data_IF_823132297247
#
_entry.id   IF_823132297247
#
_cell.length_a   1.000
_cell.length_b   1.000
_cell.length_c   1.000
_cell.angle_alpha   90.00
_cell.angle_beta   90.00
_cell.angle_gamma   90.00
#
_symmetry.space_group_name_H-M   'P 1'
#
loop_
_entity.id
_entity.type
_entity.pdbx_description
1 polymer ?
#
# COMPACT_ATOMS: atom_id res chain seq x y z
N UNK A 1 -18.36 25.56 -15.47
CA UNK A 1 -17.61 24.60 -16.23
C UNK A 1 -16.37 24.46 -14.97
N UNK A 2 -16.27 23.42 -14.43
CA UNK A 2 -15.46 23.31 -13.10
C UNK A 2 -13.64 22.48 -14.22
N UNK A 3 -12.53 22.89 -14.38
CA UNK A 3 -11.55 22.25 -14.96
C UNK A 3 -11.75 21.03 -13.99
N UNK A 4 -11.82 20.06 -15.00
CA UNK A 4 -11.44 18.39 -14.25
C UNK A 4 -9.71 18.25 -14.02
N UNK A 5 -9.64 18.47 -12.84
CA UNK A 5 -8.40 18.33 -11.90
C UNK A 5 -8.25 16.07 -12.10
N UNK A 6 -7.98 15.44 -13.17
CA UNK A 6 -7.93 14.20 -13.15
C UNK A 6 -7.06 13.77 -13.03
N UNK A 7 -7.44 12.28 -12.05
CA UNK A 7 -6.28 11.23 -11.62
C UNK A 7 -6.21 10.83 -13.22
N UNK A 8 -4.52 10.68 -13.95
CA UNK A 8 -4.84 10.64 -15.03
C UNK A 8 -4.64 8.54 -15.26
N UNK A 9 -4.96 8.20 -14.13
CA UNK A 9 -5.54 6.69 -14.13
C UNK A 9 -6.92 6.22 -13.73
N UNK A 10 -8.08 5.74 -14.88
CA UNK A 10 -8.98 5.80 -14.84
C UNK A 10 -9.82 4.84 -13.26
N UNK A 11 -8.99 3.71 -12.96
CA UNK A 11 -9.43 3.05 -12.05
C UNK A 11 -8.97 3.82 -10.04
N UNK A 12 -8.13 4.69 -10.38
CA UNK A 12 -7.64 5.74 -8.98
C UNK A 12 -8.86 6.90 -8.98
N UNK A 13 -9.12 7.36 -10.43
CA UNK A 13 -10.11 8.39 -10.36
C UNK A 13 -11.15 8.20 -10.08
N UNK A 14 -12.29 6.85 -10.33
CA UNK A 14 -13.37 6.27 -10.28
C UNK A 14 -13.05 5.68 -8.57
N UNK A 15 -12.30 5.16 -7.97
CA UNK A 15 -12.06 5.14 -6.70
C UNK A 15 -12.16 6.14 -5.99
N UNK A 16 -11.38 6.90 -6.53
CA UNK A 16 -11.98 8.57 -5.55
C UNK A 16 -13.52 9.26 -5.47
N UNK A 17 -13.52 9.15 -6.77
CA UNK A 17 -14.95 9.51 -6.98
C UNK A 17 -15.71 8.65 -5.94
N UNK A 18 -15.63 7.28 -5.74
CA UNK A 18 -16.79 6.55 -5.14
C UNK A 18 -16.49 6.39 -3.97
N UNK A 19 -15.31 6.32 -3.30
CA UNK A 19 -14.79 6.76 -1.64
C UNK A 19 -14.56 8.23 -1.11
N UNK A 20 -15.38 9.28 -2.06
CA UNK A 20 -15.14 10.82 -2.09
C UNK A 20 -15.95 11.13 -0.62
N UNK A 21 -17.43 10.50 -0.41
CA UNK A 21 -18.36 10.85 0.92
C UNK A 21 -17.43 9.84 2.29
N UNK A 22 -17.08 9.37 2.30
CA UNK A 22 -16.24 8.68 3.23
C UNK A 22 -14.71 9.16 3.62
N UNK A 23 -14.20 10.03 3.12
CA UNK A 23 -13.13 11.17 3.12
C UNK A 23 -13.17 11.39 4.40
N UNK A 24 -11.89 10.96 5.58
CA UNK A 24 -11.26 12.33 6.70
C UNK A 24 -10.76 13.85 6.38
N UNK A 25 -10.14 13.94 7.30
CA UNK A 25 -9.14 15.56 7.59
C UNK A 25 -8.30 15.22 6.06
N UNK A 26 -7.81 16.17 5.34
CA UNK A 26 -6.41 16.01 4.42
C UNK A 26 -5.44 15.56 5.09
N UNK A 27 -4.59 14.67 5.47
CA UNK A 27 -3.38 15.11 6.02
C UNK A 27 -2.38 14.28 5.31
N UNK A 28 -3.06 13.37 4.16
CA UNK A 28 -1.79 12.52 2.83
C UNK A 28 -2.05 13.16 1.96
N UNK A 29 -0.78 13.07 0.66
CA UNK A 29 -0.98 13.45 -0.14
C UNK A 29 -1.60 12.49 -1.41
N UNK A 30 -1.89 12.66 -2.29
CA UNK A 30 -2.40 11.94 -3.46
C UNK A 30 -1.36 11.77 -4.57
N UNK A 31 -0.71 11.00 -4.79
CA UNK A 31 0.57 11.43 -5.34
C UNK A 31 -0.13 10.61 -7.24
N UNK A 32 0.84 11.72 -7.84
CA UNK A 32 0.79 12.16 -9.47
C UNK A 32 -0.58 12.57 -9.64
N UNK A 33 -1.23 13.19 -8.58
CA UNK A 33 -2.09 14.31 -9.16
C UNK A 33 -1.96 15.94 -9.29
N UNK A 34 -2.97 16.20 -10.54
CA UNK A 34 -2.51 17.69 -11.23
C UNK A 34 -3.04 18.76 -9.84
N UNK A 35 -2.18 19.11 -9.15
CA UNK A 35 -2.52 19.69 -8.17
C UNK A 35 -2.11 19.13 -6.66
N UNK A 36 -2.47 19.98 -5.45
CA UNK A 36 -2.46 19.66 -3.99
C UNK A 36 -3.98 18.82 -3.59
N UNK A 37 -3.80 17.59 -4.11
CA UNK A 37 -5.23 17.40 -3.75
C UNK A 37 -3.88 16.18 -2.26
N UNK A 38 -5.23 16.20 -1.18
CA UNK A 38 -4.88 15.48 0.12
C UNK A 38 -6.08 15.01 0.79
N UNK A 39 -5.92 13.80 1.00
CA UNK A 39 -7.02 12.81 1.69
C UNK A 39 -6.42 12.21 3.05
N UNK A 40 -7.11 11.80 3.75
CA UNK A 40 -6.83 11.41 5.18
C UNK A 40 -5.96 10.15 4.84
N UNK A 41 -5.22 9.68 5.70
CA UNK A 41 -3.91 8.75 5.64
C UNK A 41 -4.64 7.46 5.27
N UNK A 42 -5.69 6.82 5.78
CA UNK A 42 -5.91 5.57 4.68
C UNK A 42 -6.51 5.76 3.61
N UNK A 43 -7.22 6.62 3.45
CA UNK A 43 -7.68 6.96 1.68
C UNK A 43 -6.57 6.89 0.77
N UNK A 44 -5.74 7.83 1.34
CA UNK A 44 -4.60 8.39 0.68
C UNK A 44 -3.35 6.73 -0.15
N UNK A 45 -3.31 6.01 1.28
CA UNK A 45 -2.75 5.26 1.11
C UNK A 45 -3.27 3.83 -0.03
N UNK A 46 -4.69 3.87 -0.04
CA UNK A 46 -5.29 2.84 -0.91
C UNK A 46 -5.68 3.13 -1.97
N UNK A 47 -5.55 4.70 -2.61
CA UNK A 47 -5.82 5.41 -3.87
C UNK A 47 -4.38 5.04 -4.55
N UNK A 48 -3.58 5.91 -3.75
CA UNK A 48 -1.74 5.43 -4.13
C UNK A 48 -1.52 3.71 -4.18
N UNK A 49 -1.93 2.93 -3.63
CA UNK A 49 -1.23 1.68 -4.04
C UNK A 49 -2.20 1.40 -5.13
N UNK A 50 -3.58 1.40 -5.61
CA UNK A 50 -4.12 1.38 -6.75
C UNK A 50 -3.25 2.01 -7.90
N UNK A 51 -2.98 3.03 -7.62
CA UNK A 51 -2.47 3.96 -8.91
C UNK A 51 -1.02 3.23 -9.09
N UNK A 52 -0.31 2.41 -7.95
CA UNK A 52 1.44 2.50 -8.61
C UNK A 52 0.99 0.68 -9.09
N UNK A 53 -0.19 0.01 -9.16
CA UNK A 53 -0.09 -1.24 -9.91
C UNK A 53 -0.83 -1.35 -11.00
N UNK A 54 -1.94 -0.39 -11.24
CA UNK A 54 -2.42 -0.61 -12.31
C UNK A 54 -1.97 -0.33 -13.60
N UNK A 55 -0.89 -0.12 -13.94
CA UNK A 55 -0.14 -0.10 -15.18
C UNK A 55 0.94 -1.67 -15.29
N UNK A 56 0.54 -2.68 -14.02
CA UNK A 56 1.92 -3.49 -13.99
C UNK A 56 3.01 -3.01 -14.43
N UNK A 57 3.57 -1.95 -13.58
CA UNK A 57 5.27 -1.03 -14.20
C UNK A 57 5.60 -1.32 -13.06
N UNK A 58 5.32 -1.15 -11.59
CA UNK A 58 6.25 -1.27 -10.47
C UNK A 58 7.18 -2.72 -10.16
N UNK A 59 7.75 -2.86 -9.18
CA UNK A 59 8.74 -3.50 -9.52
C UNK A 59 8.53 -4.96 -9.15
N UNK A 60 9.02 -5.55 -9.09
CA UNK A 60 8.99 -7.22 -9.16
C UNK A 60 10.31 -8.36 -8.02
N UNK A 61 9.69 -8.55 -7.17
CA UNK A 61 10.18 -9.52 -6.15
C UNK A 61 10.33 -11.16 -7.35
N UNK A 62 11.90 -11.46 -7.84
CA UNK A 62 11.71 -12.27 -8.70
C UNK A 62 11.50 -13.79 -8.16
N UNK A 63 11.79 -13.79 -7.02
CA UNK A 63 11.72 -15.30 -6.60
C UNK A 63 10.25 -15.55 -6.46
N UNK A 64 9.43 -14.76 -5.81
CA UNK A 64 8.11 -15.15 -5.96
C UNK A 64 6.85 -14.41 -6.58
N UNK A 65 7.52 -13.68 -7.28
CA UNK A 65 6.64 -12.68 -8.93
C UNK A 65 5.46 -11.38 -7.59
N UNK A 66 6.08 -11.25 -6.64
CA UNK A 66 5.11 -10.36 -6.33
C UNK A 66 5.79 -8.57 -6.26
N UNK A 67 4.77 -7.90 -5.92
CA UNK A 67 5.21 -6.28 -6.17
C UNK A 67 5.38 -5.59 -4.90
N UNK A 68 6.36 -5.56 -3.56
CA UNK A 68 6.84 -5.42 -3.08
C UNK A 68 6.55 -3.97 -2.43
N UNK A 69 7.11 -3.03 -3.59
CA UNK A 69 7.31 -1.85 -3.24
C UNK A 69 5.88 -0.73 -3.54
N UNK A 70 4.66 -1.15 -4.24
CA UNK A 70 3.96 -0.56 -4.35
C UNK A 70 2.65 -0.40 -2.53
N UNK A 71 2.57 -1.43 -2.19
CA UNK A 71 1.96 -1.85 -0.75
C UNK A 71 2.42 -1.27 0.48
N UNK A 72 3.73 -1.34 0.54
CA UNK A 72 4.44 -0.84 1.55
C UNK A 72 4.71 0.66 1.25
N UNK A 73 5.35 1.19 0.35
CA UNK A 73 5.30 2.94 0.04
C UNK A 73 3.79 3.48 0.15
N UNK A 74 2.60 3.09 -0.41
CA UNK A 74 1.90 3.70 -0.01
C UNK A 74 1.13 3.90 1.38
N UNK A 75 1.10 3.01 2.18
CA UNK A 75 0.88 2.93 3.92
C UNK A 75 1.63 4.02 4.31
N UNK A 76 3.43 3.71 3.92
CA UNK A 76 4.30 4.41 4.54
C UNK A 76 4.00 5.58 4.60
N UNK A 77 4.47 6.08 3.34
CA UNK A 77 4.42 7.41 2.84
C UNK A 77 2.81 8.44 3.42
N UNK A 78 1.67 7.90 3.09
CA UNK A 78 0.74 8.28 3.81
C UNK A 78 0.40 8.14 5.17
N UNK A 79 1.12 7.65 6.32
CA UNK A 79 1.28 7.52 7.54
C UNK A 79 2.23 8.68 7.94
N UNK A 80 3.51 8.48 7.27
CA UNK A 80 4.63 9.41 7.21
C UNK A 80 4.36 11.10 7.33
N UNK A 81 3.55 11.20 6.13
CA UNK A 81 2.99 12.82 5.99
C UNK A 81 1.74 13.07 7.58
N UNK A 82 0.94 11.99 7.44
CA UNK A 82 -0.25 12.13 8.38
C UNK A 82 0.77 12.36 9.93
N UNK A 83 2.17 11.71 10.55
CA UNK A 83 2.62 12.21 11.40
C UNK A 83 3.45 13.03 11.55
N UNK A 84 4.19 13.58 10.75
CA UNK A 84 5.11 14.44 10.17
C UNK A 84 6.38 13.80 11.04
N UNK A 85 7.29 15.15 10.78
CA UNK A 85 8.94 15.09 11.38
C UNK A 85 9.34 13.47 11.27
N UNK A 86 8.92 12.90 10.16
CA UNK A 86 10.09 11.59 10.05
C UNK A 86 11.30 12.04 8.52
N UNK A 87 12.36 12.01 9.69
CA UNK A 87 13.77 11.96 8.07
C UNK A 87 13.88 11.01 7.53
N UNK A 88 13.96 11.43 6.30
CA UNK A 88 14.57 10.63 5.05
C UNK A 88 15.07 9.24 5.12
N UNK A 89 16.22 9.11 6.48
CA UNK A 89 17.07 8.01 6.77
C UNK A 89 16.10 7.07 7.63
N UNK A 90 14.44 7.45 8.55
CA UNK A 90 14.12 7.17 9.28
C UNK A 90 13.05 6.43 8.02
N UNK A 91 12.30 7.29 7.37
CA UNK A 91 11.77 7.14 6.23
C UNK A 91 11.91 5.33 5.07
N UNK A 92 13.27 5.49 4.86
CA UNK A 92 13.82 4.61 3.91
C UNK A 92 14.42 3.31 4.78
N UNK A 93 14.54 3.62 6.12
CA UNK A 93 14.87 2.47 6.91
C UNK A 93 13.46 1.39 7.46
N UNK A 94 12.23 2.08 7.31
CA UNK A 94 11.05 1.34 7.61
C UNK A 94 10.72 0.61 6.09
N UNK A 95 10.69 1.34 5.00
CA UNK A 95 10.42 1.28 3.81
C UNK A 95 11.48 -0.32 3.58
N UNK A 96 12.92 -0.45 3.52
CA UNK A 96 13.45 -1.52 3.44
C UNK A 96 12.82 -2.96 4.75
N UNK A 97 12.36 -2.09 5.93
CA UNK A 97 12.28 -3.30 6.70
C UNK A 97 10.44 -3.81 6.56
N UNK A 98 9.75 -3.09 5.49
CA UNK A 98 8.40 -3.49 5.42
C UNK A 98 8.62 -4.65 3.96
N UNK A 99 9.28 -4.11 3.14
CA UNK A 99 9.73 -4.60 1.64
C UNK A 99 10.03 -6.15 2.72
N UNK A 100 11.07 -6.06 3.05
CA UNK A 100 12.37 -7.25 3.69
C UNK A 100 11.00 -8.68 4.78
N UNK A 101 10.33 -7.66 5.21
CA UNK A 101 9.01 -8.38 5.76
C UNK A 101 7.93 -9.23 4.68
N UNK A 102 8.05 -7.83 3.55
CA UNK A 102 6.60 -8.52 2.93
C UNK A 102 7.45 -9.96 1.95
N UNK A 103 8.16 -9.58 1.23
CA UNK A 103 9.25 -10.59 0.64
C UNK A 103 9.43 -11.95 1.16
N UNK A 104 10.18 -11.98 2.58
CA UNK A 104 10.01 -13.06 3.64
C UNK A 104 8.80 -13.77 3.47
N UNK A 105 7.86 -12.77 4.04
CA UNK A 105 6.38 -14.18 3.78
C UNK A 105 6.16 -14.22 2.31
N UNK A 106 6.41 -13.87 1.61
CA UNK A 106 5.66 -14.50 0.18
C UNK A 106 6.43 -15.48 -0.02
N UNK A 107 7.78 -15.85 0.23
CA UNK A 107 8.91 -16.90 0.43
C UNK A 107 8.41 -17.74 1.13
N UNK A 108 7.93 -17.66 1.88
CA UNK A 108 7.38 -18.46 3.14
C UNK A 108 6.02 -19.12 2.18
N UNK A 109 4.83 -18.53 1.74
CA UNK A 109 3.81 -19.01 0.72
C UNK A 109 3.84 -19.66 -0.70
N UNK A 110 4.94 -19.49 -0.81
CA UNK A 110 5.38 -19.34 -2.58
C UNK A 110 6.06 -21.00 -2.42
N UNK A 111 5.30 -21.72 -3.69
CA UNK A 111 4.34 -21.28 -4.68
C UNK A 111 2.77 -21.33 -4.66
N UNK A 112 2.72 -22.59 -3.54
CA UNK A 112 1.37 -23.04 -3.05
C UNK A 112 0.09 -22.11 -3.08
N UNK A 113 0.45 -20.89 -2.01
CA UNK A 113 -0.94 -19.77 -2.32
C UNK A 113 -0.78 -19.11 -3.32
N UNK A 114 -0.23 -19.02 -4.56
CA UNK A 114 -0.57 -19.01 -5.51
C UNK A 114 -1.17 -19.59 -6.23
N UNK A 115 -0.78 -21.08 -6.10
CA UNK A 115 -1.26 -21.99 -7.49
C UNK A 115 -2.81 -22.24 -7.11
N UNK A 116 -3.08 -22.29 -5.86
CA UNK A 116 -4.28 -22.00 -5.23
C UNK A 116 -5.55 -20.84 -5.84
N UNK A 117 -4.70 -20.56 -5.83
CA UNK A 117 -5.30 -18.81 -7.17
C UNK A 117 -5.10 -17.58 -5.61
N UNK A 118 -4.55 -17.12 -4.91
CA UNK A 118 -4.41 -16.00 -4.31
C UNK A 118 -3.10 -15.05 -4.96
N UNK A 119 -3.22 -13.61 -4.91
CA UNK A 119 -3.22 -12.64 -5.61
C UNK A 119 -1.59 -12.93 -4.12
N UNK A 120 -0.60 -13.19 -4.31
CA UNK A 120 0.15 -13.05 -2.67
C UNK A 120 0.70 -11.49 -2.80
N UNK A 121 1.46 -10.99 -3.91
CA UNK A 121 1.38 -8.91 -3.70
C UNK A 121 0.00 -8.53 -2.85
N UNK A 122 -0.90 -9.02 -2.95
CA UNK A 122 -2.37 -8.28 -1.63
C UNK A 122 -2.14 -9.09 -0.27
N UNK A 123 -1.67 -10.10 -0.23
CA UNK A 123 -1.97 -11.09 0.70
C UNK A 123 -0.81 -10.95 1.60
N UNK A 124 0.67 -10.75 1.27
CA UNK A 124 1.80 -10.34 2.33
C UNK A 124 1.97 -8.80 1.97
N UNK A 125 1.35 -7.76 1.41
CA UNK A 125 1.58 -6.67 1.37
C UNK A 125 1.13 -6.16 2.38
N UNK A 126 0.20 -6.66 3.32
CA UNK A 126 -0.31 -5.55 4.32
C UNK A 126 0.46 -6.22 5.18
N UNK A 127 1.05 -7.10 5.30
CA UNK A 127 1.93 -7.95 6.56
C UNK A 127 3.47 -6.77 6.53
N UNK A 128 3.73 -6.45 4.91
CA UNK A 128 4.81 -5.55 4.76
C UNK A 128 4.53 -4.27 5.26
N UNK A 129 3.38 -3.63 4.93
CA UNK A 129 2.83 -1.86 5.26
C UNK A 129 2.61 -1.85 7.09
N UNK A 130 2.28 -3.12 7.62
CA UNK A 130 2.17 -3.10 8.70
C UNK A 130 3.69 -3.04 9.38
N UNK A 131 4.86 -3.49 9.01
CA UNK A 131 6.03 -3.51 9.21
C UNK A 131 6.51 -2.89 9.81
N UNK A 132 6.19 -2.03 8.32
CA UNK A 132 6.89 -0.23 7.93
C UNK A 132 5.99 0.88 8.48
N UNK A 133 5.09 0.52 9.04
CA UNK A 133 4.44 1.73 9.69
C UNK A 133 4.81 1.32 10.77
N UNK A 134 4.79 0.32 11.67
CA UNK A 134 4.75 -0.08 12.90
C UNK A 134 6.55 0.52 13.49
N UNK A 135 7.40 0.48 12.16
CA UNK A 135 8.72 1.15 12.68
C UNK A 135 8.47 2.91 12.43
N UNK A 136 8.15 3.42 11.37
CA UNK A 136 7.12 4.33 11.73
C UNK A 136 6.82 4.92 12.93
N UNK A 137 5.69 4.55 13.73
CA UNK A 137 5.17 4.66 14.88
C UNK A 137 5.99 4.40 15.92
N UNK A 138 7.11 4.13 16.17
CA UNK A 138 7.91 3.39 16.92
C UNK A 138 7.24 2.64 17.99
N UNK A 139 6.40 1.70 17.55
CA UNK A 139 5.56 0.73 18.56
C UNK A 139 6.66 0.24 19.31
N UNK A 140 6.19 -0.57 20.19
CA UNK A 140 7.13 -1.77 20.98
C UNK A 140 6.66 -3.02 20.09
N UNK A 141 7.70 -4.25 20.63
CA UNK A 141 7.89 -5.56 19.98
C UNK A 141 6.00 -6.25 19.39
N UNK A 142 6.03 -6.09 21.26
CA UNK A 142 4.42 -6.49 21.29
C UNK A 142 3.54 -5.54 20.30
N UNK A 143 3.16 -4.46 20.48
CA UNK A 143 2.21 -4.13 19.47
C UNK A 143 2.58 -4.04 17.65
N UNK A 144 3.87 -4.48 17.47
CA UNK A 144 4.09 -4.61 16.08
C UNK A 144 4.01 -6.25 15.79
N UNK A 145 4.02 -7.07 17.16
CA UNK A 145 3.14 -8.43 16.41
C UNK A 145 1.72 -7.61 16.20
N UNK A 146 0.91 -7.31 17.34
CA UNK A 146 -0.09 -7.07 17.57
C UNK A 146 -0.86 -6.26 15.34
N UNK A 147 -0.15 -5.90 15.11
CA UNK A 147 0.08 -4.56 14.08
C UNK A 147 -0.19 -5.59 13.21
N UNK A 148 1.03 -6.48 13.32
CA UNK A 148 1.08 -7.85 12.07
C UNK A 148 -0.12 -8.92 11.55
N UNK A 149 -0.48 -8.82 13.17
CA UNK A 149 -1.57 -10.10 13.04
C UNK A 149 -2.64 -9.51 12.34
N UNK A 150 -3.39 -8.18 12.58
CA UNK A 150 -4.29 -7.63 12.19
C UNK A 150 -4.41 -7.44 10.73
N UNK A 151 -3.43 -7.10 9.92
CA UNK A 151 -2.98 -7.29 8.94
C UNK A 151 -3.50 -8.49 8.10
N UNK A 152 -2.63 -9.26 8.74
CA UNK A 152 -2.53 -11.01 8.42
C UNK A 152 -4.32 -11.30 8.33
N UNK A 153 -5.25 -10.40 9.57
CA UNK A 153 -6.59 -11.13 8.83
C UNK A 153 -7.51 -10.20 7.93
N UNK A 154 -7.19 -9.37 7.61
CA UNK A 154 -7.57 -8.41 6.54
C UNK A 154 -7.12 -8.38 5.52
N UNK A 155 -6.61 -9.80 4.49
CA UNK A 155 -5.98 -10.01 3.33
C UNK A 155 -7.12 -10.37 2.26
N UNK A 156 -7.08 -10.13 1.43
CA UNK A 156 -7.81 -10.04 0.11
C UNK A 156 -6.99 -10.37 -1.18
N UNK A 157 -7.46 -10.46 -2.08
CA UNK A 157 -6.56 -10.65 -3.58
C UNK A 157 -6.93 -11.86 -4.34
N UNK A 158 -7.69 -11.94 -5.11
CA UNK A 158 -7.91 -13.22 -5.93
C UNK A 158 -7.09 -12.87 -7.58
N UNK A 159 -6.59 -14.66 -7.88
CA UNK A 159 -5.80 -14.25 -9.04
C UNK A 159 -6.44 -14.26 -10.25
N UNK A 160 -8.17 -14.58 -10.35
CA UNK A 160 -8.97 -14.48 -11.08
C UNK A 160 -9.69 -13.13 -11.69
N UNK A 161 -9.30 -12.02 -10.84
CA UNK A 161 -9.52 -10.84 -11.05
C UNK A 161 -8.26 -9.98 -12.19
N UNK A 162 -7.36 -11.13 -12.47
CA UNK A 162 -5.97 -10.41 -13.26
C UNK A 162 -6.70 -9.74 -14.85
N UNK A 163 -6.31 -9.04 -15.66
CA UNK A 163 -6.33 -8.62 -16.67
C UNK A 163 -7.91 -8.38 -16.75
N UNK A 164 -8.63 -7.90 -15.67
CA UNK A 164 -10.05 -7.04 -15.67
C UNK A 164 -9.96 -5.64 -15.81
N UNK A 165 -9.24 -4.92 -16.85
CA UNK A 165 -8.89 -3.45 -17.32
C UNK A 165 -9.94 -3.16 -18.04
#
# INVERSE_FOLDING_TARGET
>A
MSSARTLCLPAAYLQHQTLSPFFGSPTASLLGYQGASRLDAQHAALINGIASHVHDYDDTHLDTIIHPTGPVASALLAVAEWRGSISGKQLVTALVAGIEAECKAGLAVWPEHYDVGWHITSTVGSIGAAVAVSKILDLSPTKTTHAIGLAATQVTGLREMFGSH
#
